data_IF_232876319433
#
_entry.id   IF_232876319433
#
_cell.length_a   1.000
_cell.length_b   1.000
_cell.length_c   1.000
_cell.angle_alpha   90.00
_cell.angle_beta   90.00
_cell.angle_gamma   90.00
#
_symmetry.space_group_name_H-M   'P 1'
#
loop_
_entity.id
_entity.type
_entity.pdbx_description
1 polymer ?
#
# COMPACT_ATOMS: atom_id res chain seq x y z
N UNK A 1 -16.34 -37.40 -20.02
CA UNK A 1 -16.87 -36.45 -20.13
C UNK A 1 -15.55 -35.49 -20.11
N UNK A 2 -15.88 -34.30 -21.44
CA UNK A 2 -15.22 -32.70 -21.64
C UNK A 2 -16.22 -31.70 -21.03
N UNK A 3 -15.81 -30.94 -19.99
CA UNK A 3 -16.45 -29.91 -19.59
C UNK A 3 -15.83 -29.61 -18.83
N UNK A 4 -15.23 -28.56 -19.27
CA UNK A 4 -14.89 -27.12 -18.66
C UNK A 4 -13.17 -26.78 -17.95
N UNK A 5 -12.72 -26.90 -18.19
CA UNK A 5 -11.71 -26.15 -17.28
C UNK A 5 -11.65 -24.27 -18.01
N UNK A 6 -12.06 -24.08 -17.15
CA UNK A 6 -12.46 -22.47 -17.33
C UNK A 6 -10.54 -22.37 -17.56
N UNK A 7 -10.46 -21.54 -18.53
CA UNK A 7 -9.41 -20.63 -18.92
C UNK A 7 -9.20 -19.87 -18.37
N UNK A 8 -8.67 -19.89 -17.09
CA UNK A 8 -8.40 -18.04 -16.62
C UNK A 8 -7.41 -17.48 -17.84
N UNK A 9 -8.28 -16.71 -18.84
CA UNK A 9 -7.34 -15.59 -19.64
C UNK A 9 -6.33 -14.77 -19.45
N UNK A 10 -6.44 -14.29 -17.86
CA UNK A 10 -5.50 -13.58 -16.98
C UNK A 10 -4.51 -14.51 -16.71
N UNK A 11 -4.26 -16.04 -16.35
CA UNK A 11 -3.06 -16.51 -16.22
C UNK A 11 -2.50 -16.45 -17.27
N UNK A 12 -3.07 -16.83 -18.72
CA UNK A 12 -2.11 -17.08 -19.49
C UNK A 12 -1.65 -15.86 -20.67
N UNK A 13 -2.64 -14.88 -20.74
CA UNK A 13 -2.30 -13.30 -21.11
C UNK A 13 -1.32 -12.93 -20.72
N UNK A 14 0.10 -12.80 -20.69
CA UNK A 14 1.05 -11.67 -20.18
C UNK A 14 0.79 -10.15 -20.34
N UNK A 15 -0.05 -10.26 -21.51
CA UNK A 15 -0.36 -8.60 -21.95
C UNK A 15 -1.29 -7.65 -20.70
N UNK A 16 -2.57 -8.95 -21.43
CA UNK A 16 -3.05 -8.29 -20.19
C UNK A 16 -3.22 -7.99 -18.88
N UNK A 17 -2.29 -9.31 -18.43
CA UNK A 17 -1.74 -9.23 -17.13
C UNK A 17 -0.92 -7.98 -16.59
N UNK A 18 0.03 -7.16 -17.72
CA UNK A 18 1.02 -5.75 -18.06
C UNK A 18 -0.48 -4.65 -17.43
N UNK A 19 -1.33 -4.89 -18.27
CA UNK A 19 -2.33 -3.55 -18.24
C UNK A 19 -2.63 -3.84 -16.96
N UNK A 20 -3.59 -4.68 -16.94
CA UNK A 20 -4.33 -4.94 -15.40
C UNK A 20 -3.03 -4.09 -13.97
N UNK A 21 -2.14 -4.69 -14.12
CA UNK A 21 -1.19 -3.79 -13.09
C UNK A 21 -0.95 -2.72 -13.42
N UNK A 22 -0.75 -2.30 -14.41
CA UNK A 22 -0.36 -0.75 -15.09
C UNK A 22 -1.59 0.09 -14.22
N UNK A 23 -3.17 -0.52 -14.85
CA UNK A 23 -3.94 -0.08 -14.47
C UNK A 23 -4.36 0.39 -13.04
N UNK A 24 -4.66 -1.05 -11.93
CA UNK A 24 -4.14 -0.85 -10.72
C UNK A 24 -3.18 0.38 -10.61
N UNK A 25 -2.03 0.19 -10.89
CA UNK A 25 -0.98 0.93 -10.58
C UNK A 25 -1.36 2.66 -10.71
N UNK A 26 -2.16 2.75 -11.40
CA UNK A 26 -2.43 4.39 -11.98
C UNK A 26 -3.78 4.56 -12.20
N UNK A 27 -4.49 4.14 -12.52
CA UNK A 27 -6.12 4.65 -12.81
C UNK A 27 -6.60 4.04 -11.45
N UNK A 28 -6.80 3.47 -10.71
CA UNK A 28 -7.05 3.06 -9.77
C UNK A 28 -7.32 4.30 -8.07
N UNK A 29 -6.30 3.99 -8.12
CA UNK A 29 -5.92 5.33 -7.07
C UNK A 29 -6.65 6.70 -7.36
N UNK A 30 -6.54 7.20 -8.86
CA UNK A 30 -6.87 8.19 -9.23
C UNK A 30 -8.48 8.49 -9.08
N UNK A 31 -9.23 7.17 -9.26
CA UNK A 31 -10.60 6.73 -9.33
C UNK A 31 -10.71 7.13 -7.72
N UNK A 32 -9.72 6.15 -7.18
CA UNK A 32 -10.59 6.25 -5.17
C UNK A 32 -10.27 7.69 -4.96
N UNK A 33 -9.24 8.44 -5.24
CA UNK A 33 -9.24 9.66 -4.97
C UNK A 33 -10.45 10.33 -5.04
N UNK A 34 -10.81 10.64 -6.79
CA UNK A 34 -11.58 11.27 -7.23
C UNK A 34 -12.91 10.67 -6.41
N UNK A 35 -13.26 9.72 -6.35
CA UNK A 35 -15.01 9.19 -5.21
C UNK A 35 -14.90 9.85 -3.94
N UNK A 36 -13.49 9.60 -3.07
CA UNK A 36 -13.20 10.32 -1.93
C UNK A 36 -13.63 11.75 -1.92
N UNK A 37 -13.64 12.45 -2.94
CA UNK A 37 -13.48 13.93 -2.90
C UNK A 37 -14.67 14.71 -3.35
N UNK A 38 -15.46 13.60 -3.76
CA UNK A 38 -17.11 13.84 -4.66
C UNK A 38 -18.29 13.25 -3.74
N UNK A 39 -17.41 12.39 -2.49
CA UNK A 39 -19.34 11.86 -1.85
C UNK A 39 -19.05 11.49 -0.18
N UNK A 40 -19.38 11.64 0.48
CA UNK A 40 -19.84 12.12 1.84
C UNK A 40 -19.34 10.50 2.43
N UNK A 41 -18.35 9.94 1.70
CA UNK A 41 -17.51 8.96 2.71
C UNK A 41 -16.70 8.36 1.96
N UNK A 42 -15.47 9.00 2.14
CA UNK A 42 -13.63 8.46 1.67
C UNK A 42 -13.65 6.79 2.29
N UNK A 43 -14.14 6.52 3.47
CA UNK A 43 -14.41 5.57 3.65
C UNK A 43 -15.22 3.90 3.33
N UNK A 44 -16.47 4.84 2.35
CA UNK A 44 -17.15 3.52 1.94
C UNK A 44 -16.19 3.53 0.44
N UNK A 45 -15.38 4.90 0.09
CA UNK A 45 -15.01 4.14 -1.01
C UNK A 45 -13.39 4.08 -1.01
N UNK A 46 -12.96 3.52 -0.29
CA UNK A 46 -11.68 2.72 0.23
C UNK A 46 -11.64 0.89 0.48
N UNK A 47 -12.36 1.29 1.07
CA UNK A 47 -12.91 -0.63 1.80
C UNK A 47 -13.37 -1.12 0.62
N UNK A 48 -14.09 -0.80 -0.47
CA UNK A 48 -14.26 -2.01 -1.49
C UNK A 48 -13.16 -2.19 -2.22
N UNK A 49 -12.72 -1.04 -2.48
CA UNK A 49 -11.06 -0.71 -3.66
C UNK A 49 -10.31 -1.53 -2.96
N UNK A 50 -9.54 -2.05 -1.25
CA UNK A 50 -9.07 -2.60 -0.52
C UNK A 50 -9.46 -4.03 -0.78
N UNK A 51 -10.75 -4.49 -0.57
CA UNK A 51 -10.87 -5.46 -0.81
C UNK A 51 -10.90 -6.27 -1.98
N UNK A 52 -10.81 -5.69 -3.24
CA UNK A 52 -11.40 -6.11 -4.89
C UNK A 52 -9.60 -5.74 -5.46
N UNK A 53 -8.81 -4.79 -4.64
CA UNK A 53 -7.63 -5.16 -5.62
C UNK A 53 -6.98 -5.87 -4.53
N UNK A 54 -6.87 -6.02 -3.44
CA UNK A 54 -5.97 -7.26 -2.32
C UNK A 54 -6.64 -8.49 -2.68
N UNK A 55 -7.85 -8.64 -2.26
CA UNK A 55 -7.99 -9.97 -2.18
C UNK A 55 -8.68 -10.78 -3.31
N UNK A 56 -9.90 -10.32 -3.82
CA UNK A 56 -10.53 -10.66 -4.89
C UNK A 56 -9.29 -11.00 -6.26
N UNK A 57 -8.62 -10.13 -6.78
CA UNK A 57 -7.78 -9.69 -7.64
C UNK A 57 -6.68 -10.95 -7.30
N UNK A 58 -5.99 -11.48 -6.30
CA UNK A 58 -5.76 -12.00 -5.75
C UNK A 58 -5.78 -13.65 -6.07
N UNK A 59 -7.73 -13.84 -5.45
CA UNK A 59 -7.73 -14.78 -6.16
C UNK A 59 -7.94 -15.03 -7.61
N UNK A 60 -8.57 -13.92 -8.15
CA UNK A 60 -8.55 -13.86 -10.06
C UNK A 60 -6.67 -14.37 -10.70
N UNK A 61 -5.94 -13.66 -10.11
CA UNK A 61 -4.77 -14.10 -10.65
C UNK A 61 -4.44 -15.39 -10.58
N UNK A 62 -4.97 -16.07 -8.83
CA UNK A 62 -5.03 -17.42 -8.52
C UNK A 62 -3.68 -18.09 -8.08
N UNK A 63 -2.87 -17.01 -7.40
CA UNK A 63 -1.92 -17.07 -6.46
C UNK A 63 -2.29 -17.48 -4.97
N UNK A 64 -1.72 -17.56 -3.85
CA UNK A 64 -2.40 -17.63 -2.55
C UNK A 64 -2.27 -16.28 -1.96
N UNK A 65 -2.72 -16.01 -1.07
CA UNK A 65 -2.15 -15.04 0.01
C UNK A 65 -0.80 -15.15 0.50
N UNK A 66 0.17 -14.12 0.47
CA UNK A 66 1.44 -14.10 0.31
C UNK A 66 1.85 -13.88 2.29
N UNK A 67 1.61 -14.45 3.36
CA UNK A 67 1.41 -14.45 4.39
C UNK A 67 2.02 -15.51 5.15
N UNK A 68 2.48 -15.25 6.31
CA UNK A 68 3.57 -16.50 7.20
C UNK A 68 4.48 -17.34 6.25
N UNK A 69 5.10 -17.04 5.26
CA UNK A 69 5.88 -17.72 4.82
C UNK A 69 7.06 -17.06 4.12
N UNK A 70 7.76 -16.68 5.68
CA UNK A 70 9.11 -15.72 5.61
C UNK A 70 10.11 -16.66 6.16
N UNK A 71 11.04 -16.39 4.98
CA UNK A 71 12.29 -17.04 5.47
C UNK A 71 13.77 -16.27 5.52
N UNK A 72 13.55 -15.69 7.07
CA UNK A 72 14.47 -14.66 7.57
C UNK A 72 16.20 -14.67 6.74
N UNK A 73 17.04 -16.14 6.55
CA UNK A 73 17.80 -16.23 6.35
C UNK A 73 17.95 -15.83 4.35
N UNK A 74 17.24 -15.12 3.71
CA UNK A 74 16.99 -15.42 2.58
C UNK A 74 17.14 -13.41 2.56
N UNK A 75 16.62 -13.03 3.22
CA UNK A 75 16.17 -11.41 2.97
C UNK A 75 17.22 -10.21 4.17
N UNK A 76 18.02 -10.66 4.49
CA UNK A 76 19.05 -10.43 5.76
C UNK A 76 19.33 -9.14 5.44
N UNK A 77 19.81 -9.00 4.03
CA UNK A 77 20.32 -7.51 3.59
C UNK A 77 19.27 -6.09 3.48
N UNK A 78 17.67 -6.97 2.85
CA UNK A 78 16.77 -6.19 2.69
C UNK A 78 16.01 -5.43 3.84
N UNK A 79 16.19 -6.65 4.70
CA UNK A 79 15.80 -6.79 5.93
C UNK A 79 16.53 -5.26 6.60
N UNK A 80 17.74 -4.96 6.49
CA UNK A 80 18.57 -4.14 7.09
C UNK A 80 18.21 -2.65 6.68
N UNK A 81 18.16 -2.45 5.26
CA UNK A 81 17.85 -1.60 4.40
C UNK A 81 16.23 -1.19 5.33
N UNK A 82 15.66 -2.12 4.87
CA UNK A 82 13.81 -1.85 5.51
C UNK A 82 14.06 -0.71 6.53
N UNK A 83 14.66 -1.82 7.46
CA UNK A 83 15.15 -0.83 9.42
C UNK A 83 15.38 0.17 9.28
N UNK A 84 16.57 0.41 8.13
CA UNK A 84 17.55 1.74 8.24
C UNK A 84 16.07 3.14 7.78
N UNK A 85 15.51 2.77 6.54
CA UNK A 85 15.21 3.57 6.12
C UNK A 85 13.72 3.77 6.83
N UNK A 86 13.13 3.26 7.39
CA UNK A 86 11.95 3.34 8.15
C UNK A 86 12.61 3.94 9.27
N UNK A 87 13.32 3.84 9.75
CA UNK A 87 13.79 4.16 10.98
C UNK A 87 14.06 6.04 11.16
N UNK A 88 14.87 6.35 9.49
CA UNK A 88 15.00 7.80 9.04
C UNK A 88 13.45 8.05 9.10
N UNK A 89 12.45 7.28 8.26
CA UNK A 89 11.13 8.18 8.42
C UNK A 89 10.69 8.63 8.96
N UNK A 90 10.90 7.79 10.05
CA UNK A 90 9.94 7.95 11.71
C UNK A 90 10.90 8.73 12.48
N UNK A 91 12.47 9.13 12.66
CA UNK A 91 12.82 9.87 12.98
C UNK A 91 12.31 11.48 12.20
N UNK A 92 12.29 11.36 10.78
CA UNK A 92 11.91 12.73 10.35
C UNK A 92 10.47 12.94 10.97
N UNK A 93 9.78 12.23 10.85
CA UNK A 93 8.47 12.29 11.82
C UNK A 93 8.56 12.89 13.01
N UNK A 94 8.81 12.53 13.58
CA UNK A 94 8.89 12.83 15.18
C UNK A 94 9.48 14.49 15.11
N UNK A 95 10.41 14.55 14.70
CA UNK A 95 11.18 16.12 14.22
C UNK A 95 10.15 16.89 13.80
N UNK A 96 9.82 16.88 12.77
CA UNK A 96 8.84 17.79 11.69
C UNK A 96 7.26 17.91 12.55
N UNK A 97 6.68 16.99 13.44
CA UNK A 97 5.58 16.65 14.07
C UNK A 97 5.51 16.63 15.35
N UNK A 98 4.64 17.52 16.08
CA UNK A 98 4.33 17.55 17.41
C UNK A 98 3.34 16.45 17.19
N UNK A 99 3.18 15.30 18.80
CA UNK A 99 2.27 14.63 19.14
C UNK A 99 0.73 15.29 19.56
N UNK A 100 0.04 14.46 18.07
CA UNK A 100 -1.38 14.71 17.49
C UNK A 100 -2.58 14.76 19.18
N UNK A 101 -3.72 15.94 19.47
CA UNK A 101 -4.34 15.93 20.62
C UNK A 101 -5.46 14.92 20.28
N UNK A 102 -5.74 14.03 19.33
CA UNK A 102 -6.75 13.28 19.04
C UNK A 102 -7.17 13.10 21.14
N UNK A 103 -9.03 12.43 20.40
CA UNK A 103 -9.29 11.78 21.64
C UNK A 103 -9.11 10.15 21.72
N UNK A 104 -9.52 9.01 22.47
CA UNK A 104 -8.91 8.08 22.74
C UNK A 104 -9.91 7.57 21.87
N UNK A 105 -10.93 7.79 21.58
CA UNK A 105 -11.96 6.97 20.88
C UNK A 105 -11.72 7.16 19.08
N UNK A 106 -10.97 8.59 18.63
CA UNK A 106 -10.15 8.98 17.58
C UNK A 106 -8.94 7.63 17.40
N UNK A 107 -8.25 7.94 18.05
CA UNK A 107 -7.17 6.94 18.31
C UNK A 107 -7.57 5.83 17.94
N UNK A 108 -8.78 5.38 18.51
CA UNK A 108 -8.87 3.33 18.25
C UNK A 108 -9.20 3.71 16.86
N UNK A 109 -10.01 4.19 16.04
CA UNK A 109 -10.80 4.03 15.14
C UNK A 109 -9.35 4.24 14.19
N UNK A 110 -8.83 5.47 14.38
CA UNK A 110 -7.12 5.20 13.47
C UNK A 110 -6.15 4.18 13.26
N UNK A 111 -6.49 3.49 14.52
CA UNK A 111 -5.57 2.36 14.48
C UNK A 111 -6.32 1.21 13.71
N UNK A 112 -7.55 1.19 13.86
CA UNK A 112 -8.32 0.23 12.98
C UNK A 112 -8.30 0.17 11.53
N UNK A 113 -8.62 1.69 11.08
CA UNK A 113 -8.81 1.96 9.44
C UNK A 113 -7.66 2.10 9.13
N UNK A 114 -6.72 2.84 9.76
CA UNK A 114 -5.42 3.43 9.07
C UNK A 114 -4.60 2.31 9.68
N UNK A 115 -3.90 2.39 10.41
CA UNK A 115 -3.20 0.94 10.84
C UNK A 115 -3.57 -0.71 10.36
N UNK A 116 -4.78 -0.87 10.45
CA UNK A 116 -4.98 -2.12 10.34
C UNK A 116 -5.38 -2.66 9.02
N UNK A 117 -6.27 -1.86 8.62
CA UNK A 117 -6.62 -2.03 7.29
C UNK A 117 -5.76 -1.47 6.15
N UNK A 118 -5.54 -0.79 6.01
CA UNK A 118 -4.34 0.01 5.15
C UNK A 118 -2.99 -0.99 5.36
N UNK A 119 -2.50 -1.05 6.89
CA UNK A 119 -1.59 -2.30 6.99
C UNK A 119 -1.36 -3.35 6.50
N UNK A 120 -2.68 -3.81 6.08
CA UNK A 120 -2.51 -5.40 5.57
C UNK A 120 -2.78 -5.27 4.07
N UNK A 121 -3.87 -4.68 4.06
CA UNK A 121 -4.52 -4.59 2.76
C UNK A 121 -3.68 -4.10 1.57
N UNK A 122 -3.49 -2.89 1.87
CA UNK A 122 -2.03 -2.04 0.98
C UNK A 122 -0.48 -2.92 0.53
N UNK A 123 -0.15 -3.52 1.14
CA UNK A 123 0.90 -4.47 1.00
C UNK A 123 0.31 -5.26 0.04
N UNK A 124 -0.48 -6.07 0.01
CA UNK A 124 -1.54 -7.40 -0.66
C UNK A 124 -1.70 -6.67 -1.59
N UNK A 125 -2.42 -5.59 -2.17
CA UNK A 125 -2.41 -4.21 -3.62
C UNK A 125 -1.19 -4.51 -4.16
N UNK A 126 0.13 -3.98 -3.61
CA UNK A 126 1.42 -3.50 -4.22
C UNK A 126 1.64 -4.68 -4.67
N UNK A 127 1.52 -5.76 -3.70
CA UNK A 127 2.03 -7.56 -4.06
C UNK A 127 1.85 -7.91 -5.52
N UNK A 128 0.60 -7.88 -5.40
CA UNK A 128 -0.31 -7.89 -6.93
C UNK A 128 -0.01 -7.00 -7.82
N UNK A 129 -0.12 -5.85 -7.90
CA UNK A 129 0.43 -5.07 -8.90
C UNK A 129 1.75 -5.21 -9.31
N UNK A 130 2.85 -5.36 -8.51
CA UNK A 130 3.89 -5.70 -8.71
C UNK A 130 3.80 -7.30 -10.01
N UNK A 131 3.34 -8.58 -9.26
CA UNK A 131 3.31 -9.46 -9.83
C UNK A 131 2.61 -9.57 -11.22
N UNK A 132 1.44 -8.49 -11.05
CA UNK A 132 0.85 -7.92 -12.87
C UNK A 132 1.14 -7.29 -13.53
N UNK A 133 2.12 -6.26 -13.61
CA UNK A 133 2.86 -5.43 -14.43
C UNK A 133 4.19 -5.44 -14.63
N UNK A 134 4.79 -6.77 -13.57
CA UNK A 134 6.09 -7.11 -14.06
C UNK A 134 6.10 -8.64 -14.15
N UNK A 135 5.22 -9.08 -14.43
CA UNK A 135 4.63 -10.33 -14.98
C UNK A 135 6.28 -11.17 -16.11
N UNK A 136 6.57 -9.78 -17.30
CA UNK A 136 7.31 -10.29 -17.98
C UNK A 136 8.66 -9.63 -17.86
N UNK A 137 9.19 -8.56 -17.12
CA UNK A 137 10.27 -7.96 -16.70
C UNK A 137 9.96 -6.88 -15.27
N UNK A 138 10.65 -7.74 -14.52
CA UNK A 138 10.50 -6.98 -12.88
C UNK A 138 10.90 -5.64 -12.91
N UNK A 139 11.33 -4.57 -13.80
CA UNK A 139 11.47 -3.75 -13.70
C UNK A 139 10.13 -2.50 -13.91
N UNK A 140 9.36 -3.56 -14.46
CA UNK A 140 8.18 -2.71 -15.24
C UNK A 140 7.01 -2.82 -13.28
N UNK A 141 7.27 -4.32 -12.40
CA UNK A 141 6.80 -4.40 -11.38
C UNK A 141 6.89 -2.97 -10.61
N UNK A 142 8.17 -2.75 -10.36
CA UNK A 142 8.73 -1.97 -9.74
C UNK A 142 8.38 -0.55 -10.01
N UNK A 143 8.21 -0.04 -10.89
CA UNK A 143 7.78 1.01 -11.79
C UNK A 143 6.32 1.12 -11.26
N UNK A 144 5.31 0.23 -11.40
CA UNK A 144 3.89 0.44 -11.19
C UNK A 144 3.82 0.79 -9.69
N UNK A 145 4.33 -0.52 -8.60
CA UNK A 145 4.80 -0.32 -7.58
C UNK A 145 4.66 1.26 -7.01
N UNK A 146 5.56 2.15 -7.76
CA UNK A 146 6.73 2.89 -7.25
C UNK A 146 5.52 4.06 -7.61
N UNK A 147 4.72 4.19 -9.12
CA UNK A 147 3.44 5.18 -9.45
C UNK A 147 2.18 4.83 -8.55
N UNK A 148 2.16 3.65 -7.84
CA UNK A 148 0.81 3.30 -7.16
C UNK A 148 1.04 4.53 -5.90
N UNK A 149 2.27 4.17 -5.42
CA UNK A 149 2.36 4.77 -3.79
C UNK A 149 2.18 6.14 -4.60
N UNK A 150 3.03 6.57 -5.30
CA UNK A 150 3.40 8.56 -5.52
C UNK A 150 1.57 8.57 -5.81
N UNK A 151 1.14 8.15 -6.78
CA UNK A 151 -0.75 8.74 -7.07
C UNK A 151 -1.46 8.52 -5.76
N UNK A 152 -1.52 7.70 -4.47
CA UNK A 152 -1.99 7.23 -3.83
C UNK A 152 -1.34 8.11 -2.54
N UNK A 153 -0.25 8.01 -2.42
CA UNK A 153 -0.05 9.08 -1.46
C UNK A 153 -0.22 10.83 -1.66
N UNK A 154 -0.10 11.38 -2.99
CA UNK A 154 -0.03 12.40 -3.40
C UNK A 154 -1.45 12.66 -3.39
N UNK A 155 -2.43 11.75 -3.98
CA UNK A 155 -4.00 12.24 -4.22
C UNK A 155 -4.33 11.67 -3.88
N UNK A 156 -4.93 11.15 -2.52
CA UNK A 156 -5.66 10.89 -1.86
C UNK A 156 -5.48 10.89 -0.88
N UNK A 157 -3.99 10.24 0.02
CA UNK A 157 -3.80 9.93 1.45
C UNK A 157 -3.44 11.53 1.70
N UNK A 158 -2.62 12.53 1.35
CA UNK A 158 -2.37 14.20 1.01
C UNK A 158 -3.56 14.90 1.82
N UNK A 159 -5.23 14.72 1.72
CA UNK A 159 -6.27 14.85 2.46
C UNK A 159 -6.32 14.81 3.72
N UNK A 160 -5.68 13.64 4.36
CA UNK A 160 -5.81 12.64 5.45
C UNK A 160 -4.86 12.61 6.34
N UNK A 161 -3.64 12.79 5.54
CA UNK A 161 -2.17 12.24 6.58
C UNK A 161 -1.63 13.40 6.16
N UNK A 162 -0.56 14.23 7.04
CA UNK A 162 0.18 14.89 6.95
C UNK A 162 1.68 13.68 6.81
N UNK A 163 2.25 13.75 5.32
CA UNK A 163 3.07 13.62 5.16
C UNK A 163 4.18 14.79 5.60
N UNK A 164 5.78 13.96 5.85
CA UNK A 164 7.16 14.50 6.33
C UNK A 164 6.84 16.33 5.31
N UNK A 165 7.24 17.08 5.70
CA UNK A 165 6.82 18.66 5.34
C UNK A 165 6.25 18.60 3.93
N UNK A 166 5.26 18.99 3.47
CA UNK A 166 4.46 18.85 2.19
C UNK A 166 5.37 20.20 1.27
N UNK A 167 5.79 20.98 1.63
CA UNK A 167 7.13 22.26 1.28
C UNK A 167 8.31 21.60 0.89
N UNK A 168 7.84 19.99 1.35
CA UNK A 168 9.57 19.72 0.25
C UNK A 168 8.74 18.76 -0.90
N UNK A 169 9.48 19.17 -2.31
CA UNK A 169 8.99 17.75 -2.85
C UNK A 169 9.50 16.89 -3.20
N UNK A 170 10.46 16.63 -2.31
CA UNK A 170 11.43 14.93 -2.13
C UNK A 170 10.38 13.87 -1.39
N UNK A 171 9.08 14.30 -0.61
CA UNK A 171 8.59 13.94 0.11
C UNK A 171 7.73 12.41 -0.83
N UNK A 172 7.07 12.76 -1.20
CA UNK A 172 6.46 11.76 -2.54
C UNK A 172 7.61 11.06 -2.23
N UNK A 173 9.18 11.19 -3.28
CA UNK A 173 9.98 10.11 -3.48
C UNK A 173 10.18 9.55 -2.50
N UNK A 174 10.46 9.77 -0.66
CA UNK A 174 10.64 9.43 -0.03
C UNK A 174 9.70 8.22 0.74
N UNK A 175 8.44 8.33 0.39
CA UNK A 175 7.14 7.53 0.85
C UNK A 175 7.30 6.65 -0.38
N UNK A 176 7.64 6.45 -1.56
CA UNK A 176 8.34 5.78 -2.54
C UNK A 176 9.15 4.85 -1.92
N UNK A 177 9.99 5.56 -1.31
CA UNK A 177 11.62 4.27 -1.01
C UNK A 177 11.25 3.70 0.54
N UNK A 178 10.49 4.20 1.21
CA UNK A 178 9.71 3.43 2.44
C UNK A 178 8.82 2.93 1.85
N UNK A 179 7.83 2.95 1.52
CA UNK A 179 7.00 1.83 1.04
C UNK A 179 7.32 1.04 -0.05
N UNK A 180 7.98 1.51 -0.80
CA UNK A 180 8.42 0.19 -2.18
C UNK A 180 10.03 -0.45 -1.91
N UNK A 181 10.56 -0.31 -0.58
CA UNK A 181 11.23 -0.84 -0.26
C UNK A 181 10.96 -2.43 -0.07
N UNK A 182 10.31 -2.99 0.79
CA UNK A 182 9.51 -4.02 0.94
C UNK A 182 9.29 -5.11 -0.07
N UNK A 183 8.86 -4.30 -1.34
CA UNK A 183 9.05 -5.06 -2.55
C UNK A 183 10.38 -5.93 -2.76
N UNK A 184 11.31 -5.28 -2.63
CA UNK A 184 12.71 -6.52 -2.32
C UNK A 184 12.58 -7.53 -1.85
N UNK A 185 12.25 -7.29 -0.39
CA UNK A 185 11.69 -9.27 0.68
C UNK A 185 10.82 -9.65 -0.21
N UNK A 186 9.62 -9.10 -0.85
CA UNK A 186 8.33 -9.46 -1.81
C UNK A 186 8.90 -10.53 -2.65
N UNK A 187 10.00 -9.79 -3.69
CA UNK A 187 10.41 -10.74 -4.57
C UNK A 187 11.32 -11.91 -4.42
N UNK A 188 11.50 -11.73 -3.35
CA UNK A 188 12.54 -12.90 -2.61
C UNK A 188 12.39 -14.01 -1.66
N UNK A 189 10.86 -13.60 -0.62
CA UNK A 189 10.44 -14.66 -0.67
C UNK A 189 9.07 -14.90 -0.42
N UNK A 190 8.25 -13.81 -1.30
CA UNK A 190 7.41 -14.12 -2.11
C UNK A 190 6.10 -14.04 -0.69
N UNK A 191 6.34 -13.11 0.11
CA UNK A 191 5.99 -12.93 1.84
C UNK A 191 5.98 -11.85 2.09
N UNK A 192 4.95 -11.14 2.35
CA UNK A 192 4.38 -9.65 2.33
C UNK A 192 4.45 -9.45 3.76
N UNK A 193 4.78 -10.58 5.07
CA UNK A 193 4.26 -10.27 6.06
C UNK A 193 5.48 -8.94 6.84
N UNK A 194 6.53 -8.95 6.30
CA UNK A 194 7.45 -8.09 6.60
C UNK A 194 6.95 -6.35 6.45
N UNK A 195 6.38 -6.37 5.05
CA UNK A 195 5.61 -4.61 3.79
C UNK A 195 4.45 -4.60 5.02
N UNK A 196 3.75 -5.56 5.56
CA UNK A 196 2.55 -5.24 6.47
C UNK A 196 3.14 -4.80 7.71
N UNK A 197 4.21 -5.08 8.06
CA UNK A 197 4.18 -5.22 10.03
C UNK A 197 4.86 -3.72 9.61
N UNK A 198 6.02 -3.54 8.50
CA UNK A 198 6.87 -2.01 8.21
C UNK A 198 5.40 -1.16 8.07
N UNK A 199 4.45 -1.18 7.22
CA UNK A 199 3.59 -0.26 7.10
C UNK A 199 2.73 0.03 8.29
N UNK A 200 2.25 -1.08 9.34
CA UNK A 200 1.90 -1.33 10.80
C UNK A 200 2.54 0.16 11.60
N UNK A 201 3.61 -0.44 11.12
CA UNK A 201 4.17 0.34 12.27
C UNK A 201 4.89 1.94 12.38
N UNK A 202 5.37 2.42 10.65
CA UNK A 202 5.12 3.25 10.33
C UNK A 202 3.72 3.94 10.23
N UNK A 203 2.84 3.46 10.25
CA UNK A 203 1.69 3.94 10.01
C UNK A 203 1.23 4.78 11.21
N UNK A 204 1.76 3.62 12.52
CA UNK A 204 1.53 4.05 14.20
C UNK A 204 1.71 5.08 14.25
N UNK A 205 3.26 5.45 13.96
CA UNK A 205 4.24 6.56 14.25
C UNK A 205 3.59 7.89 14.11
N UNK A 206 2.59 7.66 12.56
CA UNK A 206 1.90 9.01 12.09
C UNK A 206 0.72 9.71 12.81
N UNK A 207 0.19 8.43 13.38
CA UNK A 207 -0.84 8.66 14.18
C UNK A 207 -0.76 9.17 15.52
N UNK A 208 0.01 8.67 15.92
CA UNK A 208 1.13 9.56 17.52
C UNK A 208 1.40 10.97 17.50
N UNK A 209 1.87 10.80 16.31
CA UNK A 209 2.62 12.54 15.78
C UNK A 209 1.49 13.57 15.03
N UNK A 210 0.35 13.06 15.49
CA UNK A 210 -0.93 13.95 14.94
C UNK A 210 -0.61 14.26 13.28
N UNK A 211 -0.15 13.05 12.54
CA UNK A 211 -0.41 13.10 11.31
C UNK A 211 -1.58 12.58 10.40
N UNK A 212 -2.25 12.02 11.14
CA UNK A 212 -3.58 11.37 10.32
C UNK A 212 -5.20 12.34 11.18
N UNK A 213 -5.79 12.50 10.43
CA UNK A 213 -7.13 13.47 9.95
C UNK A 213 -8.36 12.31 10.42
N UNK A 214 -8.66 11.50 11.09
CA UNK A 214 -9.83 10.68 11.65
C UNK A 214 -10.95 11.15 10.52
N UNK A 215 -11.29 12.53 11.02
CA UNK A 215 -12.15 13.46 11.53
C UNK A 215 -12.77 13.66 9.65
N UNK A 216 -11.70 14.20 9.38
CA UNK A 216 -11.66 14.10 7.92
C UNK A 216 -11.74 13.10 6.85
N UNK A 217 -11.44 11.68 7.38
CA UNK A 217 -12.09 10.47 6.59
C UNK A 217 -13.55 10.15 6.96
N UNK A 218 -13.79 10.26 8.11
CA UNK A 218 -15.40 10.04 8.63
C UNK A 218 -16.29 10.86 8.32
N UNK A 219 -15.74 12.14 7.74
CA UNK A 219 -17.22 13.56 7.36
C UNK A 219 -17.73 12.78 6.48
N UNK A 220 -19.14 13.10 6.83
CA UNK A 220 -20.10 12.78 5.75
C UNK A 220 -20.60 14.08 5.01
#
# INVERSE_FOLDING_TARGET
MSGSTKINAIKQNVRLKQFLGWTLGIALPTAVATMANKGPAAIIAIIPYWYFCGIVLRGIIGTRIPIFNLRLSSVKKELLAITIFTAIGISLYIIYYTPGQNNVFEYLLSVIIFVLINGLMEPLILANIYDLAGCRIKILGYGAVAANILIMYTVFWSNYCRFLPVDFPGNAFIQVIIFGLPVLVYEKSGDITIWSLQHMIYTLVIIFAGGFDISKLMHF
#
